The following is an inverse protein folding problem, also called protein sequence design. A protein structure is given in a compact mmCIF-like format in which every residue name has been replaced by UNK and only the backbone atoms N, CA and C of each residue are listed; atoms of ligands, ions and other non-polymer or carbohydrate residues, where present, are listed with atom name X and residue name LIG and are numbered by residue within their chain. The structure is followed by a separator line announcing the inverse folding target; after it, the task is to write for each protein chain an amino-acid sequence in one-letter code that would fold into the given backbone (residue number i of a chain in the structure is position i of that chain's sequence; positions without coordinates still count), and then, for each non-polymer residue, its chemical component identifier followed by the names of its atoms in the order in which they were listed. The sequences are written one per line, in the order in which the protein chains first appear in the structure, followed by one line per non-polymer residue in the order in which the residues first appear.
data_IF_524357318717
#
_entry.id   IF_524357318717
#
_cell.length_a   1.000
_cell.length_b   1.000
_cell.length_c   1.000
_cell.angle_alpha   90.00
_cell.angle_beta   90.00
_cell.angle_gamma   90.00
#
_symmetry.space_group_name_H-M   'P 1'
#
loop_
_entity.id
_entity.type
_entity.pdbx_description
1 polymer ?
#
# COMPACT_ATOMS: atom_id res chain seq x y z
N UNK A 1 7.40 -15.01 11.05
CA UNK A 1 5.77 -13.90 11.26
C UNK A 1 4.72 -15.04 10.19
N UNK A 2 3.77 -14.66 10.14
CA UNK A 2 2.95 -15.75 9.30
C UNK A 2 2.55 -14.36 8.09
N UNK A 3 3.39 -14.48 7.19
CA UNK A 3 3.20 -13.92 5.86
C UNK A 3 2.14 -13.83 5.46
N UNK A 4 1.13 -14.91 5.25
CA UNK A 4 0.29 -15.33 4.43
C UNK A 4 -1.02 -14.47 4.99
N UNK A 5 -1.10 -13.77 6.10
CA UNK A 5 -1.92 -12.54 6.51
C UNK A 5 -1.64 -11.22 6.30
N UNK A 6 -0.97 -11.21 4.89
CA UNK A 6 -0.62 -9.96 4.80
C UNK A 6 -1.72 -9.08 4.05
N UNK A 7 -3.06 -9.93 3.56
CA UNK A 7 -3.95 -8.80 3.11
C UNK A 7 -5.31 -9.25 3.82
N UNK A 8 -5.14 -10.07 4.87
CA UNK A 8 -6.26 -10.75 5.36
C UNK A 8 -7.82 -9.09 6.48
N UNK A 9 -8.69 -9.93 5.92
CA UNK A 9 -9.96 -8.71 6.60
C UNK A 9 -9.76 -9.23 8.23
N UNK A 10 -9.30 -10.39 8.08
CA UNK A 10 -9.71 -10.55 9.62
C UNK A 10 -8.62 -9.47 10.51
N UNK A 11 -7.83 -8.80 10.01
CA UNK A 11 -7.13 -7.75 10.89
C UNK A 11 -7.98 -6.83 11.36
N UNK A 12 -8.89 -6.41 10.82
CA UNK A 12 -10.00 -5.28 11.14
C UNK A 12 -10.77 -5.92 12.83
N UNK A 13 -10.35 -7.14 12.91
CA UNK A 13 -10.96 -7.58 14.16
C UNK A 13 -10.28 -7.16 15.61
N UNK A 14 -8.96 -6.96 15.02
CA UNK A 14 -7.93 -5.91 15.79
C UNK A 14 -7.78 -5.10 16.14
N UNK A 15 -9.33 -3.97 15.71
CA UNK A 15 -9.52 -3.02 16.07
C UNK A 15 -11.02 -2.78 16.58
N UNK A 16 -11.53 -3.83 17.39
CA UNK A 16 -12.99 -3.65 17.69
C UNK A 16 -13.48 -2.79 18.44
N UNK A 17 -12.42 -1.99 19.04
CA UNK A 17 -12.48 -0.59 19.13
C UNK A 17 -13.22 0.73 18.29
N UNK A 18 -12.45 0.70 17.21
CA UNK A 18 -12.20 1.68 16.31
C UNK A 18 -13.94 1.52 15.03
N UNK A 19 -14.53 0.12 15.37
CA UNK A 19 -15.62 -0.30 15.33
C UNK A 19 -16.88 0.55 16.00
N UNK A 20 -16.47 1.13 16.93
CA UNK A 20 -17.94 2.35 17.17
C UNK A 20 -18.26 3.32 15.98
N UNK A 21 -17.69 3.28 14.79
CA UNK A 21 -18.20 3.87 13.70
C UNK A 21 -19.58 3.94 13.85
N UNK A 22 -19.90 2.71 13.82
CA UNK A 22 -21.35 2.12 13.36
C UNK A 22 -22.33 2.99 14.90
N UNK A 23 -21.14 3.22 16.08
CA UNK A 23 -21.98 4.09 17.57
C UNK A 23 -21.75 5.40 17.17
N UNK A 24 -21.28 5.97 16.11
CA UNK A 24 -20.33 7.31 16.40
C UNK A 24 -19.51 7.80 17.21
N UNK A 25 -18.24 6.88 17.13
CA UNK A 25 -17.38 7.55 17.11
C UNK A 25 -16.28 8.07 15.67
N UNK A 26 -15.44 9.33 15.81
CA UNK A 26 -14.96 10.10 14.87
C UNK A 26 -13.47 9.19 14.17
N UNK A 27 -12.90 8.26 15.77
CA UNK A 27 -11.75 8.04 15.70
C UNK A 27 -11.38 6.73 15.28
N UNK A 28 -12.11 6.73 14.15
CA UNK A 28 -11.72 5.62 13.08
C UNK A 28 -10.54 5.06 12.01
N UNK A 29 -9.78 6.05 12.05
CA UNK A 29 -8.63 6.16 11.07
C UNK A 29 -7.16 4.77 11.94
N UNK A 30 -7.30 4.20 11.09
CA UNK A 30 -6.14 2.82 11.56
C UNK A 30 -4.99 3.41 10.81
N UNK A 31 -5.11 3.38 9.25
CA UNK A 31 -3.60 3.20 8.67
C UNK A 31 -4.39 4.97 7.58
N UNK A 32 -2.68 5.21 7.40
CA UNK A 32 -2.59 6.49 6.45
C UNK A 32 -2.10 6.06 5.55
N UNK A 33 -1.72 6.17 4.43
CA UNK A 33 -1.08 6.27 2.82
C UNK A 33 -0.46 7.75 2.86
N UNK A 34 0.62 7.62 3.26
CA UNK A 34 1.23 9.51 2.66
C UNK A 34 2.11 9.61 2.09
N UNK A 35 1.94 10.65 1.13
CA UNK A 35 2.72 10.97 0.00
C UNK A 35 3.87 12.05 0.67
N UNK A 36 5.33 12.39 0.65
CA UNK A 36 5.95 13.09 0.97
C UNK A 36 5.95 13.89 0.00
N UNK A 37 6.09 13.36 -1.34
CA UNK A 37 6.69 14.39 -2.49
C UNK A 37 5.82 13.72 -3.71
N UNK A 38 5.45 14.40 -5.11
CA UNK A 38 5.47 14.22 -6.36
C UNK A 38 5.78 14.14 -6.99
N UNK A 39 7.14 13.88 -6.74
CA UNK A 39 8.69 14.15 -7.37
C UNK A 39 8.73 12.19 -7.67
N UNK A 40 9.16 12.35 -8.50
CA UNK A 40 9.86 11.11 -9.46
C UNK A 40 10.94 10.48 -10.29
N UNK A 41 11.88 9.99 -10.00
CA UNK A 41 12.74 9.87 -10.83
C UNK A 41 12.49 8.79 -12.11
N UNK A 42 11.48 8.10 -11.74
CA UNK A 42 10.86 7.34 -12.82
C UNK A 42 9.90 7.99 -13.69
N UNK A 43 9.63 7.65 -14.56
CA UNK A 43 8.00 7.97 -15.86
C UNK A 43 7.37 6.60 -16.21
N UNK A 44 6.95 5.73 -15.28
CA UNK A 44 6.08 4.32 -15.53
C UNK A 44 5.16 4.24 -16.18
N UNK A 45 4.58 3.95 -17.29
CA UNK A 45 3.23 4.24 -18.12
C UNK A 45 1.95 4.05 -17.48
N UNK A 46 2.43 3.02 -16.57
CA UNK A 46 1.28 2.12 -15.34
C UNK A 46 1.19 3.02 -14.73
N UNK A 47 1.75 3.69 -14.00
CA UNK A 47 1.58 4.48 -12.11
C UNK A 47 0.51 5.48 -12.31
N UNK A 48 -0.09 4.64 -11.09
CA UNK A 48 -1.61 5.07 -10.75
C UNK A 48 -1.56 6.11 -9.41
N UNK A 49 -0.11 6.86 -9.04
CA UNK A 49 0.36 7.73 -8.55
C UNK A 49 0.67 9.06 -9.28
N UNK A 50 0.84 9.08 -10.25
CA UNK A 50 1.56 10.05 -10.88
C UNK A 50 0.61 11.33 -10.82
N UNK A 51 1.27 12.31 -10.82
CA UNK A 51 0.79 14.17 -10.24
C UNK A 51 1.80 14.93 -11.21
N UNK A 52 1.04 15.48 -11.95
CA UNK A 52 1.93 16.27 -12.79
C UNK A 52 2.32 17.54 -12.20
N UNK A 53 1.92 17.57 -10.74
CA UNK A 53 2.35 18.87 -9.87
C UNK A 53 3.70 18.13 -8.91
N UNK A 54 4.70 19.39 -9.16
CA UNK A 54 5.50 18.89 -8.05
C UNK A 54 5.53 19.34 -6.45
N UNK A 55 4.82 18.90 -5.65
CA UNK A 55 3.96 19.17 -4.66
C UNK A 55 4.91 18.74 -3.85
N UNK A 56 5.78 18.94 -2.80
CA UNK A 56 6.66 18.56 -1.56
C UNK A 56 6.28 19.36 -0.06
N UNK A 57 6.02 17.92 0.33
CA UNK A 57 5.25 18.32 2.43
C UNK A 57 6.69 19.04 2.99
N UNK A 58 6.38 20.43 3.57
CA UNK A 58 7.40 20.83 4.43
C UNK A 58 7.34 19.89 5.56
N UNK A 59 8.94 20.50 6.34
CA UNK A 59 8.47 20.16 7.94
C UNK A 59 7.72 20.49 8.56
N UNK A 60 6.74 21.68 8.39
CA UNK A 60 6.34 22.36 9.14
C UNK A 60 4.80 20.82 9.10
N UNK A 61 4.50 20.94 7.73
CA UNK A 61 3.56 20.34 6.93
C UNK A 61 3.45 18.20 7.98
N UNK A 62 5.00 18.26 7.97
CA UNK A 62 4.91 16.95 7.88
C UNK A 62 4.66 17.09 9.65
N UNK A 63 5.50 17.82 10.43
CA UNK A 63 4.84 18.23 12.36
C UNK A 63 3.22 18.05 12.25
N UNK A 64 2.86 18.82 11.19
CA UNK A 64 1.34 19.30 11.39
C UNK A 64 0.59 17.38 11.07
N UNK A 65 0.99 16.98 10.28
CA UNK A 65 0.27 15.47 10.02
C UNK A 65 0.61 14.74 10.74
N UNK A 66 2.01 14.39 11.52
CA UNK A 66 2.39 13.99 12.92
C UNK A 66 1.44 14.22 14.16
N UNK A 67 0.99 15.67 14.13
CA UNK A 67 0.28 15.58 15.48
C UNK A 67 -1.16 15.28 15.06
N UNK A 68 -1.94 15.81 13.91
CA UNK A 68 -3.02 14.90 13.27
C UNK A 68 -3.43 13.69 13.91
N UNK A 69 -2.49 12.76 13.19
CA UNK A 69 -2.51 11.35 13.35
C UNK A 69 -2.38 10.97 14.75
N UNK A 70 -1.76 11.65 15.71
CA UNK A 70 -1.40 10.97 16.78
C UNK A 70 -3.25 11.11 17.66
N UNK A 71 -3.51 12.25 17.19
CA UNK A 71 -5.14 12.77 17.94
C UNK A 71 -5.66 12.08 17.02
N UNK A 72 -5.69 11.41 15.87
CA UNK A 72 -6.99 10.35 16.09
C UNK A 72 -6.41 9.07 16.09
N UNK A 73 -5.04 8.86 16.94
CA UNK A 73 -5.28 7.70 17.24
C UNK A 73 -4.96 6.39 15.96
N UNK A 74 -4.41 7.11 14.83
CA UNK A 74 -4.25 6.22 14.09
C UNK A 74 -3.05 5.48 13.99
N UNK A 75 -2.39 4.26 13.26
CA UNK A 75 -1.59 2.99 13.84
C UNK A 75 -0.43 3.10 12.81
N UNK A 76 -0.71 2.98 11.70
CA UNK A 76 0.25 2.89 10.90
C UNK A 76 0.02 3.67 9.70
N UNK A 77 1.33 4.54 9.24
CA UNK A 77 1.93 4.98 8.35
C UNK A 77 2.11 4.21 7.06
N UNK A 78 1.95 4.20 5.97
CA UNK A 78 2.68 3.79 4.48
C UNK A 78 3.05 5.09 3.94
N UNK A 79 4.41 5.41 3.84
CA UNK A 79 4.86 5.65 2.75
C UNK A 79 5.37 5.68 1.41
N UNK A 80 4.57 6.25 0.93
CA UNK A 80 4.05 5.89 -0.90
C UNK A 80 4.14 6.79 -1.46
N UNK A 81 3.00 7.03 -2.62
CA UNK A 81 2.99 7.92 -2.88
C UNK A 81 2.67 8.70 -4.69
N UNK A 82 2.36 9.58 -4.94
CA UNK A 82 2.23 10.61 -6.04
C UNK A 82 3.47 10.49 -6.81
N UNK A 83 4.40 10.44 -5.85
CA UNK A 83 6.00 9.99 -6.48
C UNK A 83 7.16 8.83 -5.55
N UNK A 84 8.25 9.50 -5.92
CA UNK A 84 8.87 7.98 -5.12
C UNK A 84 9.33 9.08 -3.51
N UNK A 85 8.85 8.47 -2.74
CA UNK A 85 9.07 8.39 -0.92
C UNK A 85 10.42 8.88 -0.93
N UNK A 86 11.33 8.60 -0.99
CA UNK A 86 12.79 8.45 -1.18
C UNK A 86 13.57 9.94 -2.08
N UNK A 87 13.03 10.40 -3.09
CA UNK A 87 13.16 11.53 -3.53
C UNK A 87 12.75 12.61 -2.59
N UNK A 88 11.98 12.95 -1.45
CA UNK A 88 11.52 13.76 -0.62
C UNK A 88 12.93 14.04 0.34
N UNK A 89 13.65 15.61 0.35
CA UNK A 89 14.82 15.70 1.09
C UNK A 89 14.22 15.81 2.54
N UNK A 90 13.04 15.50 2.78
CA UNK A 90 12.30 15.33 4.29
C UNK A 90 12.33 13.95 4.87
N UNK A 91 12.58 12.62 3.75
CA UNK A 91 12.32 11.61 3.97
C UNK A 91 12.76 11.07 5.48
N UNK A 92 13.72 11.19 6.42
CA UNK A 92 14.30 10.84 7.53
C UNK A 92 14.01 11.35 8.61
N UNK A 93 13.85 12.88 8.08
CA UNK A 93 12.86 13.58 8.97
C UNK A 93 11.14 13.54 9.06
N UNK A 94 10.92 12.66 8.13
CA UNK A 94 9.60 12.48 8.68
C UNK A 94 9.51 11.02 9.35
N UNK A 95 9.83 10.12 8.66
CA UNK A 95 10.28 8.36 9.51
C UNK A 95 10.75 8.87 11.11
N UNK A 96 11.81 9.52 11.38
CA UNK A 96 11.96 10.03 12.44
C UNK A 96 11.03 10.21 13.23
N UNK A 97 10.21 11.65 13.02
CA UNK A 97 8.92 12.05 13.62
C UNK A 97 7.57 11.28 13.48
N UNK A 98 7.30 10.73 12.56
CA UNK A 98 6.12 9.73 12.71
C UNK A 98 6.43 8.41 13.85
N UNK A 99 7.72 8.41 13.48
CA UNK A 99 8.22 7.07 14.91
C UNK A 99 7.97 7.52 16.01
N UNK A 100 8.46 8.43 16.55
CA UNK A 100 8.39 9.17 17.39
C UNK A 100 6.20 9.69 17.96
N UNK A 101 6.21 9.80 16.84
CA UNK A 101 4.52 10.11 17.08
C UNK A 101 3.51 8.56 17.47
N UNK A 102 4.23 7.49 17.65
CA UNK A 102 3.93 6.11 17.66
C UNK A 102 3.61 5.36 16.67
N UNK A 103 3.79 5.86 15.60
CA UNK A 103 3.45 5.37 14.23
C UNK A 103 3.98 4.16 13.83
N UNK A 104 3.38 2.74 13.49
CA UNK A 104 3.67 1.77 12.80
C UNK A 104 4.24 2.15 11.13
N UNK A 105 5.34 1.60 10.59
CA UNK A 105 5.86 2.57 9.28
C UNK A 105 6.10 1.47 8.38
N UNK A 106 5.53 1.75 7.33
CA UNK A 106 5.65 0.62 6.24
C UNK A 106 6.02 1.81 4.75
N UNK A 107 6.96 1.06 4.21
CA UNK A 107 7.93 1.78 2.92
C UNK A 107 7.42 0.83 1.56
N UNK A 108 6.78 1.70 0.56
CA UNK A 108 6.27 1.23 -0.71
C UNK A 108 7.68 2.35 -1.54
N UNK A 109 8.75 1.29 -2.38
CA UNK A 109 9.82 2.71 -3.46
C UNK A 109 10.31 1.88 -4.81
N UNK A 110 10.66 2.34 -5.25
CA UNK A 110 11.46 1.49 -6.61
C UNK A 110 12.76 1.50 -6.39
N UNK A 111 12.69 1.74 -4.86
CA UNK A 111 14.35 1.00 -4.44
C UNK A 111 15.91 1.73 -5.47
N UNK A 112 15.67 2.54 -6.34
CA UNK A 112 16.80 2.79 -7.40
C UNK A 112 17.63 4.08 -6.56
N UNK A 113 17.18 4.73 -5.64
CA UNK A 113 17.52 5.62 -4.57
C UNK A 113 18.23 5.30 -3.02
N UNK A 114 18.26 3.91 -3.55
CA UNK A 114 18.82 3.42 -2.08
C UNK A 114 20.67 3.82 -1.85
N UNK A 115 21.21 3.89 -0.57
CA UNK A 115 22.27 4.15 0.09
C UNK A 115 22.35 4.04 1.20
N UNK A 116 23.40 3.45 1.76
CA UNK A 116 23.95 2.76 3.27
C UNK A 116 23.09 4.01 4.06
N UNK A 117 23.19 5.39 4.17
CA UNK A 117 22.17 5.82 5.11
C UNK A 117 20.32 5.45 4.80
N UNK A 118 20.19 5.43 4.10
CA UNK A 118 18.89 5.16 3.93
C UNK A 118 18.56 4.00 4.34
N UNK A 119 19.26 2.94 3.81
CA UNK A 119 19.13 1.69 3.88
C UNK A 119 18.89 1.50 5.77
N UNK A 120 19.86 1.92 6.89
CA UNK A 120 20.07 1.68 7.92
C UNK A 120 18.70 2.73 8.48
N UNK A 121 17.95 3.52 7.95
CA UNK A 121 17.08 4.67 8.37
C UNK A 121 15.71 3.72 8.29
N UNK A 122 15.52 2.99 7.18
CA UNK A 122 14.54 2.28 6.78
C UNK A 122 14.77 0.70 7.29
N UNK A 123 15.96 -0.05 7.55
CA UNK A 123 15.67 -1.13 8.38
C UNK A 123 15.69 -0.98 9.87
N UNK A 124 16.34 0.08 10.67
CA UNK A 124 15.84 0.68 12.02
C UNK A 124 14.40 0.79 12.27
N UNK A 125 13.46 1.63 11.12
CA UNK A 125 12.09 2.19 11.78
C UNK A 125 10.91 1.42 10.50
N UNK A 126 11.11 1.04 10.21
CA UNK A 126 10.06 0.07 9.04
C UNK A 126 9.44 -0.95 9.56
N UNK A 127 8.40 -1.51 9.79
CA UNK A 127 7.59 -2.95 10.00
C UNK A 127 7.60 -3.51 8.48
N UNK A 128 7.43 -3.09 7.47
CA UNK A 128 7.73 -3.50 5.99
C UNK A 128 8.48 -2.80 5.33
N UNK A 129 9.51 -3.54 4.45
CA UNK A 129 9.14 -2.33 3.42
C UNK A 129 9.36 -3.09 1.76
N UNK A 130 9.10 -2.69 1.12
CA UNK A 130 9.24 -3.32 -0.25
C UNK A 130 9.27 -2.64 -1.23
N UNK A 131 10.22 -3.62 -2.41
CA UNK A 131 10.81 -2.59 -3.42
C UNK A 131 10.21 -2.96 -4.49
N UNK A 132 9.21 -2.19 -5.39
CA UNK A 132 8.36 -2.18 -6.63
C UNK A 132 9.66 -2.86 -7.69
N UNK A 133 9.72 -3.73 -8.00
CA UNK A 133 10.81 -3.96 -9.60
C UNK A 133 10.24 -4.99 -10.57
N UNK A 134 8.50 -5.44 -10.57
CA UNK A 134 8.06 -5.50 -11.42
C UNK A 134 8.58 -6.27 -12.36
N UNK A 135 9.93 -6.64 -12.72
CA UNK A 135 10.50 -7.03 -13.73
C UNK A 135 11.63 -9.09 -13.56
N UNK A 136 11.59 -9.50 -14.40
CA UNK A 136 12.71 -10.58 -14.20
C UNK A 136 14.10 -10.59 -15.13
N UNK A 137 13.56 -8.97 -16.11
CA UNK A 137 14.73 -8.90 -17.02
C UNK A 137 14.95 -7.10 -16.78
N UNK A 138 16.26 -7.19 -17.43
CA UNK A 138 16.36 -5.50 -17.70
C UNK A 138 15.67 -5.25 -18.76
N UNK A 139 15.56 -5.91 -20.18
CA UNK A 139 14.34 -5.09 -21.14
C UNK A 139 12.88 -5.11 -19.80
N UNK A 140 12.29 -6.17 -19.35
CA UNK A 140 11.04 -6.25 -18.95
C UNK A 140 11.06 -4.97 -17.71
N UNK A 141 12.36 -4.64 -17.22
CA UNK A 141 12.04 -3.46 -16.66
C UNK A 141 12.00 -2.32 -16.94
N UNK A 142 12.45 -1.80 -18.17
CA UNK A 142 13.16 -0.73 -19.24
C UNK A 142 11.35 -0.74 -19.53
N UNK A 143 10.96 -1.67 -20.19
CA UNK A 143 9.15 -1.35 -20.38
C UNK A 143 8.13 -0.86 -19.02
N UNK A 144 8.39 -1.24 -18.31
CA UNK A 144 7.68 -1.36 -16.95
C UNK A 144 7.79 -0.05 -16.57
N UNK A 145 9.06 0.63 -16.61
CA UNK A 145 8.97 1.46 -15.73
C UNK A 145 9.67 2.66 -16.42
N UNK A 146 9.94 2.77 -17.92
CA UNK A 146 10.44 3.59 -18.96
C UNK A 146 11.91 4.12 -18.40
N UNK A 147 12.60 3.67 -17.52
CA UNK A 147 14.03 3.61 -17.76
C UNK A 147 14.48 2.65 -18.20
N UNK A 148 16.33 3.57 -18.23
CA UNK A 148 17.17 2.84 -19.19
C UNK A 148 17.27 0.97 -18.36
N UNK A 149 17.79 -0.02 -18.90
CA UNK A 149 18.45 -0.83 -18.62
C UNK A 149 19.31 -1.19 -17.44
N UNK A 150 20.34 -0.39 -17.66
CA UNK A 150 21.37 -0.20 -16.54
C UNK A 150 20.78 -0.27 -15.07
N UNK A 151 19.51 0.72 -14.96
CA UNK A 151 18.65 0.67 -13.70
C UNK A 151 18.32 -0.48 -13.03
N UNK A 152 18.04 -1.31 -13.94
CA UNK A 152 17.70 -2.86 -13.42
C UNK A 152 19.07 -3.29 -12.51
N UNK A 153 20.05 -3.24 -13.01
CA UNK A 153 20.99 -3.81 -12.11
C UNK A 153 21.34 -3.23 -10.98
N UNK A 154 21.10 -1.74 -11.07
CA UNK A 154 21.66 -0.93 -10.05
C UNK A 154 20.30 -1.16 -8.74
N UNK A 155 18.76 -1.35 -8.85
CA UNK A 155 18.20 -1.80 -8.57
C UNK A 155 18.04 -3.42 -7.64
N UNK A 156 18.70 -4.64 -8.52
CA UNK A 156 18.77 -5.22 -8.07
C UNK A 156 20.37 -5.77 -6.53
N UNK A 157 21.08 -4.66 -7.49
CA UNK A 157 22.53 -4.30 -5.97
C UNK A 157 21.99 -3.50 -4.80
N UNK A 158 20.75 -2.90 -5.14
CA UNK A 158 20.12 -2.07 -3.94
C UNK A 158 19.23 -3.52 -3.29
N UNK A 159 18.65 -3.79 -3.50
CA UNK A 159 18.10 -4.67 -3.25
C UNK A 159 18.79 -6.19 -2.18
N UNK A 160 20.33 -6.20 -2.73
CA UNK A 160 20.94 -6.83 -1.78
C UNK A 160 22.00 -6.32 -0.90
N UNK A 161 22.16 -4.80 -1.46
CA UNK A 161 22.52 -4.18 -0.28
C UNK A 161 22.01 -3.70 0.88
N UNK A 162 20.31 -3.67 0.57
CA UNK A 162 19.40 -3.25 1.76
C UNK A 162 19.30 -4.81 2.87
N UNK A 163 19.55 -5.88 2.32
CA UNK A 163 19.43 -7.37 2.51
C UNK A 163 20.47 -7.30 3.70
N UNK A 164 21.85 -7.00 2.96
CA UNK A 164 22.84 -7.06 3.76
C UNK A 164 22.66 -6.12 4.85
N UNK A 165 22.31 -4.79 4.71
CA UNK A 165 21.93 -4.03 5.78
C UNK A 165 21.34 -4.38 7.08
N UNK A 166 19.89 -4.80 6.62
CA UNK A 166 18.89 -5.26 7.52
C UNK A 166 19.90 -6.97 8.35
N UNK A 167 20.46 -7.45 7.69
CA UNK A 167 21.43 -8.49 8.32
C UNK A 167 22.22 -8.10 9.48
N UNK A 168 23.39 -7.10 8.97
CA UNK A 168 24.02 -6.17 10.02
C UNK A 168 23.59 -6.12 11.34
N UNK A 169 22.58 -5.42 11.20
CA UNK A 169 21.54 -4.48 11.96
C UNK A 169 20.77 -5.24 12.33
N UNK A 170 20.58 -6.66 12.44
CA UNK A 170 19.77 -7.69 13.32
C UNK A 170 18.40 -6.98 13.09
N UNK A 171 18.12 -6.17 11.89
CA UNK A 171 16.44 -5.85 11.99
C UNK A 171 15.31 -6.57 11.43
N UNK A 172 14.14 -6.41 11.94
CA UNK A 172 12.94 -6.89 11.80
C UNK A 172 12.23 -6.82 11.10
N UNK A 173 12.50 -5.54 9.66
CA UNK A 173 11.60 -5.30 8.70
C UNK A 173 11.61 -6.30 8.18
N UNK A 174 10.07 -6.53 7.51
CA UNK A 174 10.00 -7.50 6.76
C UNK A 174 10.52 -6.83 5.39
N UNK A 175 11.01 -7.77 4.37
CA UNK A 175 11.55 -6.72 3.04
C UNK A 175 10.84 -7.84 2.16
N UNK A 176 10.57 -7.11 1.64
CA UNK A 176 9.86 -7.80 0.11
C UNK A 176 9.83 -7.22 -1.19
N UNK A 177 9.77 -7.96 -2.40
CA UNK A 177 10.05 -7.09 -3.57
C UNK A 177 8.75 -7.40 -4.43
N UNK A 178 8.19 -6.39 -5.01
CA UNK A 178 6.47 -6.61 -5.41
C UNK A 178 7.30 -7.30 -6.90
N UNK A 179 5.64 -7.64 -7.65
CA UNK A 179 5.83 -7.86 -9.02
C UNK A 179 4.62 -7.67 -9.54
N UNK A 180 3.94 -6.32 -9.97
CA UNK A 180 2.72 -6.44 -10.95
C UNK A 180 2.43 -7.84 -12.01
N UNK A 181 1.61 -8.66 -12.23
CA UNK A 181 1.44 -9.30 -13.07
C UNK A 181 0.70 -8.86 -14.26
N UNK A 182 0.99 -9.45 -15.13
CA UNK A 182 0.11 -8.44 -16.60
C UNK A 182 0.57 -9.87 -17.87
N UNK A 183 -0.41 -9.44 -19.10
CA UNK A 183 0.08 -10.09 -20.32
C UNK A 183 1.35 -10.22 -20.65
N UNK A 184 1.86 -9.20 -20.07
CA UNK A 184 2.99 -8.36 -20.48
C UNK A 184 4.19 -9.30 -19.67
N UNK A 185 4.04 -9.21 -18.13
CA UNK A 185 5.14 -9.50 -17.19
C UNK A 185 5.45 -10.38 -17.24
N UNK A 186 4.03 -11.48 -17.17
CA UNK A 186 4.02 -12.68 -16.46
C UNK A 186 5.10 -14.17 -17.34
N UNK A 187 5.38 -13.99 -18.29
CA UNK A 187 6.68 -14.34 -18.80
C UNK A 187 7.92 -13.92 -17.81
N UNK A 188 8.04 -13.41 -17.13
CA UNK A 188 9.26 -13.10 -16.26
C UNK A 188 9.26 -13.26 -14.71
N UNK A 189 7.79 -14.00 -14.30
CA UNK A 189 7.79 -14.53 -13.05
C UNK A 189 8.98 -15.18 -12.48
N UNK A 190 9.64 -15.86 -12.91
CA UNK A 190 10.23 -17.24 -12.66
C UNK A 190 11.68 -16.67 -12.35
N UNK A 191 12.05 -15.61 -13.54
CA UNK A 191 13.09 -15.16 -13.17
C UNK A 191 13.05 -14.24 -12.35
N UNK A 192 12.28 -13.58 -12.35
CA UNK A 192 11.81 -12.50 -11.01
C UNK A 192 12.07 -13.08 -9.76
N UNK A 193 11.41 -14.34 -9.44
CA UNK A 193 11.71 -15.18 -7.88
C UNK A 193 12.75 -15.48 -7.77
N UNK A 194 13.39 -15.95 -8.59
CA UNK A 194 14.89 -16.34 -8.34
C UNK A 194 15.76 -15.55 -7.91
N UNK A 195 15.82 -14.40 -9.02
CA UNK A 195 16.86 -13.17 -8.41
C UNK A 195 16.29 -12.18 -7.32
N UNK A 196 15.39 -12.22 -7.00
CA UNK A 196 15.42 -11.39 -6.25
C UNK A 196 15.08 -12.67 -4.33
N UNK A 197 15.26 -13.74 -4.55
CA UNK A 197 15.89 -14.99 -3.56
C UNK A 197 16.99 -14.59 -3.43
N UNK A 198 18.03 -15.02 -4.21
CA UNK A 198 18.95 -14.93 -4.59
C UNK A 198 19.84 -13.79 -3.89
N UNK A 199 18.89 -12.73 -3.62
CA UNK A 199 19.52 -11.37 -3.23
C UNK A 199 18.94 -10.91 -1.42
N UNK A 200 18.64 -11.81 -0.92
CA UNK A 200 18.26 -11.98 0.34
C UNK A 200 17.11 -11.54 1.04
N UNK A 201 15.85 -11.11 -0.47
CA UNK A 201 14.64 -10.76 0.21
C UNK A 201 13.59 -11.84 0.73
N UNK A 202 13.17 -10.97 1.76
CA UNK A 202 12.21 -12.31 2.67
C UNK A 202 11.21 -13.00 2.12
N UNK A 203 10.60 -11.96 0.74
CA UNK A 203 9.57 -12.53 0.09
C UNK A 203 9.38 -11.48 -1.27
N UNK A 204 8.67 -12.92 -2.23
CA UNK A 204 8.53 -12.09 -3.74
C UNK A 204 6.56 -11.62 -3.43
N UNK A 205 5.99 -10.83 -3.54
CA UNK A 205 5.10 -10.23 -3.49
C UNK A 205 4.43 -10.36 -5.13
N UNK A 206 3.45 -11.38 -5.56
CA UNK A 206 2.18 -10.91 -6.76
C UNK A 206 1.22 -10.37 -6.69
N UNK A 207 0.91 -9.27 -7.69
CA UNK A 207 0.20 -8.58 -7.64
C UNK A 207 -0.67 -8.14 -8.90
N UNK A 208 -1.93 -8.50 -8.78
CA UNK A 208 -2.54 -8.74 -10.99
C UNK A 208 -2.54 -6.44 -11.08
N UNK A 209 -2.19 -6.68 -12.28
CA UNK A 209 -2.59 -5.50 -13.12
C UNK A 209 -3.92 -5.28 -13.27
N UNK A 210 -4.19 -3.82 -12.92
CA UNK A 210 -6.18 -3.88 -12.67
C UNK A 210 -6.83 -4.15 -14.10
N UNK A 211 -5.65 -4.16 -15.37
CA UNK A 211 -6.62 -4.65 -16.61
C UNK A 211 -6.63 -5.93 -16.88
N UNK A 212 -6.18 -6.87 -16.55
CA UNK A 212 -5.59 -8.14 -17.08
C UNK A 212 -5.60 -9.28 -16.19
N UNK A 213 -6.78 -9.89 -17.24
CA UNK A 213 -7.66 -11.17 -16.51
C UNK A 213 -6.88 -11.66 -16.97
N UNK A 214 -5.90 -12.72 -15.90
CA UNK A 214 -5.07 -13.67 -16.21
C UNK A 214 -5.29 -14.28 -14.64
N UNK A 215 -4.97 -15.85 -15.13
CA UNK A 215 -5.15 -17.06 -14.33
C UNK A 215 -4.12 -17.69 -13.76
N UNK A 216 -3.04 -16.91 -12.81
CA UNK A 216 -1.86 -17.60 -13.01
C UNK A 216 -1.43 -18.65 -11.66
N UNK A 217 -2.48 -18.80 -11.02
CA UNK A 217 -2.91 -19.21 -9.56
C UNK A 217 -1.69 -20.55 -10.03
N UNK A 218 -1.85 -21.22 -11.09
CA UNK A 218 -0.64 -22.60 -11.04
C UNK A 218 0.13 -22.53 -11.37
N UNK A 219 0.91 -21.59 -11.58
CA UNK A 219 2.22 -20.87 -12.03
C UNK A 219 2.45 -20.25 -10.35
N UNK A 220 1.80 -19.91 -9.75
CA UNK A 220 1.79 -19.33 -8.27
C UNK A 220 2.23 -20.21 -7.88
N UNK A 221 1.55 -21.69 -7.74
CA UNK A 221 1.70 -23.03 -6.89
C UNK A 221 3.01 -23.70 -7.64
N UNK A 222 3.65 -23.76 -8.19
CA UNK A 222 4.60 -24.20 -9.11
C UNK A 222 6.12 -23.59 -8.54
N UNK A 223 5.91 -22.14 -8.39
CA UNK A 223 6.98 -21.24 -7.91
C UNK A 223 6.97 -21.25 -6.51
N UNK A 224 5.75 -21.46 -5.85
CA UNK A 224 5.87 -21.68 -4.09
C UNK A 224 6.61 -23.03 -4.28
N UNK A 225 6.34 -24.30 -4.59
CA UNK A 225 7.09 -25.61 -4.38
C UNK A 225 8.49 -25.31 -5.04
N UNK A 226 8.37 -25.12 -5.65
CA UNK A 226 10.49 -24.42 -6.65
C UNK A 226 11.08 -23.89 -5.82
N UNK A 227 10.41 -22.69 -4.89
CA UNK A 227 11.50 -21.60 -4.26
C UNK A 227 10.96 -21.70 -2.78
N UNK A 228 9.63 -21.54 -2.58
CA UNK A 228 9.99 -21.08 -0.76
C UNK A 228 10.55 -22.02 -0.28
N UNK A 229 11.35 -21.39 1.56
CA UNK A 229 11.41 -22.12 2.32
C UNK A 229 11.69 -21.91 3.46
N UNK A 230 12.69 -21.92 4.36
CA UNK A 230 12.31 -20.99 5.97
C UNK A 230 12.49 -19.77 6.16
N UNK A 231 13.51 -18.99 4.70
CA UNK A 231 13.76 -17.72 4.97
C UNK A 231 13.15 -17.09 3.82
N UNK A 232 12.52 -17.38 2.79
CA UNK A 232 11.83 -16.73 1.75
C UNK A 232 10.29 -17.45 1.41
N UNK A 233 9.90 -16.46 1.04
CA UNK A 233 7.90 -16.79 1.02
C UNK A 233 7.75 -16.21 -0.42
N UNK A 234 6.59 -16.86 -1.10
CA UNK A 234 6.08 -15.94 -1.96
C UNK A 234 4.67 -16.17 -1.84
N UNK A 235 4.48 -14.10 -1.73
CA UNK A 235 3.08 -13.70 -1.49
C UNK A 235 2.17 -13.27 -2.31
N UNK A 236 1.05 -13.92 -2.39
CA UNK A 236 -0.15 -12.80 -3.47
C UNK A 236 -1.49 -12.89 -2.56
N UNK A 237 -2.09 -12.29 -3.35
CA UNK A 237 -3.67 -12.06 -2.68
C UNK A 237 -4.67 -12.82 -3.75
N UNK A 238 -4.38 -14.19 -3.61
CA UNK A 238 -4.91 -15.35 -3.96
C UNK A 238 -6.51 -14.69 -4.80
N UNK A 239 -7.01 -14.50 -3.84
CA UNK A 239 -8.88 -13.69 -3.99
C UNK A 239 -9.14 -13.07 -4.56
N UNK A 240 -7.97 -11.67 -5.20
CA UNK A 240 -7.69 -11.06 -6.28
C UNK A 240 -7.80 -11.88 -8.03
N UNK A 241 -6.69 -12.83 -7.53
CA UNK A 241 -6.75 -13.79 -8.80
C UNK A 241 -7.84 -14.46 -9.20
N UNK A 242 -8.85 -15.12 -8.27
CA UNK A 242 -9.76 -15.24 -8.61
C UNK A 242 -10.64 -14.89 -8.87
N UNK A 243 -10.94 -13.54 -8.41
CA UNK A 243 -11.63 -12.34 -8.81
C UNK A 243 -11.74 -11.97 -10.57
N UNK A 244 -10.22 -11.60 -10.47
CA UNK A 244 -9.71 -11.65 -12.04
C UNK A 244 -10.36 -12.87 -13.58
N UNK A 245 -10.05 -13.79 -12.81
CA UNK A 245 -9.81 -15.09 -13.88
C UNK A 245 -11.43 -15.55 -14.18
N UNK A 246 -12.62 -14.44 -13.79
CA UNK A 246 -13.76 -14.72 -14.51
C UNK A 246 -14.65 -15.17 -13.76
N UNK A 247 -14.60 -15.19 -12.18
CA UNK A 247 -15.33 -15.96 -11.38
C UNK A 247 -16.18 -14.83 -10.92
N UNK A 248 -16.05 -13.43 -11.62
CA UNK A 248 -17.15 -12.79 -11.15
C UNK A 248 -17.57 -11.79 -12.26
N UNK A 249 -17.91 -12.01 -13.31
CA UNK A 249 -18.60 -12.00 -14.39
C UNK A 249 -19.93 -10.51 -13.98
N UNK A 250 -20.58 -10.81 -12.73
CA UNK A 250 -21.22 -9.65 -12.24
C UNK A 250 -20.68 -9.18 -11.19
N UNK A 251 -19.84 -8.68 -10.91
CA UNK A 251 -19.66 -8.05 -9.81
C UNK A 251 -20.66 -7.69 -8.72
N UNK A 252 -21.48 -8.59 -7.81
CA UNK A 252 -21.67 -8.03 -6.65
C UNK A 252 -21.15 -8.33 -5.74
N UNK A 253 -20.41 -6.54 -5.44
CA UNK A 253 -19.33 -6.94 -4.43
C UNK A 253 -19.92 -7.45 -2.86
N UNK A 254 -21.31 -7.76 -2.75
CA UNK A 254 -21.66 -7.65 -1.56
C UNK A 254 -21.44 -6.80 -0.49
N UNK A 255 -21.79 -5.42 -0.97
CA UNK A 255 -21.74 -4.24 -0.24
C UNK A 255 -21.82 -3.24 -1.08
N UNK A 256 -23.11 -2.17 -0.46
CA UNK A 256 -23.12 -1.28 -1.05
C UNK A 256 -22.21 0.05 -0.66
N UNK A 257 -21.70 0.06 0.12
CA UNK A 257 -21.24 1.49 0.50
C UNK A 257 -19.55 0.97 1.00
N UNK A 258 -18.97 1.82 0.72
CA UNK A 258 -17.24 2.38 1.18
C UNK A 258 -17.26 2.57 2.86
N UNK A 259 -17.18 1.19 3.61
CA UNK A 259 -17.20 1.34 4.81
C UNK A 259 -15.62 1.77 5.14
N UNK A 260 -15.02 0.87 4.50
CA UNK A 260 -13.09 1.09 4.51
C UNK A 260 -12.46 2.57 4.72
N UNK A 261 -13.12 3.43 3.95
CA UNK A 261 -13.03 4.85 3.83
C UNK A 261 -12.69 5.83 5.45
N UNK A 262 -13.61 5.34 6.22
CA UNK A 262 -13.25 5.66 7.26
C UNK A 262 -12.41 5.10 8.09
N UNK A 263 -11.62 4.11 7.91
CA UNK A 263 -10.40 2.91 8.77
C UNK A 263 -9.28 3.52 8.13
N UNK A 264 -9.15 3.94 6.65
CA UNK A 264 -8.27 4.23 5.97
C UNK A 264 -8.32 5.66 4.99
N UNK A 265 -7.21 6.35 4.59
CA UNK A 265 -6.94 7.64 4.11
C UNK A 265 -5.77 7.83 3.18
N UNK A 266 -5.92 9.02 2.18
CA UNK A 266 -4.45 9.21 1.68
C UNK A 266 -4.15 10.92 1.90
N UNK A 267 -3.02 11.02 2.41
CA UNK A 267 -2.57 12.69 2.70
C UNK A 267 -1.46 13.26 1.81
N UNK A 268 -1.80 13.65 0.69
CA UNK A 268 -0.95 13.91 -0.75
C UNK A 268 -0.10 15.10 -0.36
N UNK A 269 0.82 14.64 -1.02
CA UNK A 269 2.07 15.87 -1.24
C UNK A 269 1.47 17.20 -1.35
N UNK A 270 0.39 17.59 -1.49
CA UNK A 270 -0.34 18.86 -1.46
C UNK A 270 -0.88 19.14 -0.28
N UNK A 271 -0.96 18.62 0.41
CA UNK A 271 -1.50 18.38 1.93
C UNK A 271 -2.72 18.62 2.11
N UNK A 272 -3.00 17.36 0.90
CA UNK A 272 -4.78 17.59 0.99
C UNK A 272 -5.27 16.14 1.44
N UNK A 273 -6.47 15.48 1.53
CA UNK A 273 -6.92 14.89 2.50
C UNK A 273 -7.92 13.89 1.43
N UNK A 274 -7.68 12.47 1.25
CA UNK A 274 -8.22 11.65 0.27
C UNK A 274 -9.06 10.46 0.46
N UNK A 275 -10.22 9.88 0.49
CA UNK A 275 -11.28 8.96 0.45
C UNK A 275 -10.65 7.86 0.19
N UNK A 276 -9.67 7.89 -0.89
CA UNK A 276 -9.13 6.25 -1.79
C UNK A 276 -7.83 7.08 -2.22
N UNK A 277 -6.68 5.76 -2.20
CA UNK A 277 -5.45 5.84 -3.00
C UNK A 277 -5.71 5.86 -4.80
N UNK A 278 -6.96 5.05 -5.20
CA UNK A 278 -7.37 4.74 -6.50
C UNK A 278 -8.16 6.74 -6.85
N UNK A 279 -7.96 6.77 -6.09
CA UNK A 279 -9.28 8.31 -6.86
C UNK A 279 -8.69 9.55 -5.93
N UNK A 280 -7.09 9.47 -6.35
CA UNK A 280 -6.28 10.97 -5.65
C UNK A 280 -6.63 11.55 -6.53
N UNK A 281 -6.65 13.18 -6.10
CA UNK A 281 -7.18 14.18 -7.02
C UNK A 281 -8.36 14.39 -7.80
N UNK A 282 -9.22 13.43 -7.87
CA UNK A 282 -10.91 13.23 -7.78
C UNK A 282 -11.45 13.94 -6.84
N UNK A 283 -12.08 15.26 -7.35
CA UNK A 283 -12.75 16.15 -6.57
C UNK A 283 -14.19 15.33 -5.89
N UNK A 284 -14.35 14.27 -6.21
CA UNK A 284 -15.98 13.85 -5.58
C UNK A 284 -15.35 13.04 -4.44
N UNK A 285 -13.97 12.60 -4.58
CA UNK A 285 -13.17 11.62 -2.71
C UNK A 285 -12.67 12.72 -2.70
N UNK A 286 -12.59 14.45 -2.54
CA UNK A 286 -11.74 15.19 -1.94
C UNK A 286 -12.30 14.99 -0.24
N UNK A 287 -11.89 14.79 0.92
CA UNK A 287 -12.13 15.03 1.98
C UNK A 287 -12.25 16.31 2.65
N UNK A 288 -10.62 17.15 2.37
CA UNK A 288 -10.69 17.92 3.01
C UNK A 288 -9.10 18.48 2.54
N UNK A 289 -8.80 19.97 3.42
CA UNK A 289 -7.59 20.02 3.18
C UNK A 289 -6.85 20.90 4.94
N UNK A 290 -5.70 19.86 4.79
CA UNK A 290 -4.85 20.13 6.43
C UNK A 290 -4.70 21.51 6.54
N UNK A 291 -4.70 22.69 5.67
CA UNK A 291 -3.91 23.92 5.53
C UNK A 291 -5.25 24.22 6.33
N UNK A 292 -6.57 24.17 6.10
CA UNK A 292 -7.73 24.89 6.89
C UNK A 292 -8.44 24.12 7.82
N UNK A 293 -8.38 22.68 8.12
CA UNK A 293 -8.82 22.00 9.13
C UNK A 293 -7.74 21.16 9.11
N UNK A 294 -8.11 20.46 10.85
CA UNK A 294 -7.84 19.32 11.19
C UNK A 294 -7.83 18.08 10.76
N UNK A 295 -7.60 16.59 10.90
CA UNK A 295 -8.25 15.68 10.68
C UNK A 295 -9.34 15.01 11.23
N UNK A 296 -9.46 15.63 12.87
CA UNK A 296 -10.50 15.35 13.04
C UNK A 296 -11.98 16.09 13.02
N UNK A 297 -11.68 17.57 12.46
CA UNK A 297 -12.89 17.99 11.95
C UNK A 297 -12.70 17.32 10.47
N UNK A 298 -12.12 16.86 9.48
CA UNK A 298 -12.79 16.45 8.78
C UNK A 298 -13.86 15.16 8.70
N UNK A 299 -13.17 14.26 9.60
CA UNK A 299 -13.93 12.75 9.77
C UNK A 299 -15.28 13.42 10.87
N UNK A 300 -15.29 14.24 11.46
CA UNK A 300 -16.83 14.74 12.21
C UNK A 300 -17.50 15.88 11.43
N UNK A 301 -16.66 16.15 9.59
CA UNK A 301 -17.61 16.99 9.25
C UNK A 301 -18.53 16.52 8.53
N UNK A 302 -19.30 17.49 7.65
CA UNK A 302 -20.63 16.98 6.75
C UNK A 302 -19.72 16.53 5.50
N UNK A 303 -18.53 17.13 4.35
CA UNK A 303 -18.00 16.25 3.72
C UNK A 303 -17.49 14.94 3.78
N UNK A 304 -16.92 14.59 4.69
CA UNK A 304 -16.89 12.99 4.66
C UNK A 304 -17.95 12.03 4.50
N UNK A 305 -19.38 12.41 4.88
CA UNK A 305 -20.71 11.90 4.79
C UNK A 305 -20.77 12.03 3.51
N UNK A 306 -21.00 13.13 3.05
CA UNK A 306 -21.48 13.49 1.70
C UNK A 306 -20.58 12.30 0.40
N UNK A 307 -19.46 12.80 0.59
CA UNK A 307 -18.59 11.37 -0.06
C UNK A 307 -18.95 9.85 0.14
N UNK A 308 -18.97 9.90 1.07
CA UNK A 308 -19.41 8.44 1.74
C UNK A 308 -20.89 7.99 1.06
N UNK A 309 -21.92 9.08 1.05
CA UNK A 309 -22.74 8.63 0.57
C UNK A 309 -22.51 8.91 -1.27
N UNK A 310 -21.60 9.48 -1.73
CA UNK A 310 -21.65 9.56 -3.40
C UNK A 310 -21.20 8.54 -3.85
N UNK A 311 -20.12 7.73 -3.11
CA UNK A 311 -19.32 6.63 -3.54
C UNK A 311 -20.10 5.58 -4.42
N UNK A 312 -20.03 5.23 -5.64
CA UNK A 312 -20.95 4.34 -6.16
C UNK A 312 -19.63 2.96 -6.02
N UNK A 313 -19.59 2.67 -5.25
CA UNK A 313 -18.69 0.83 -5.04
C UNK A 313 -18.36 -0.24 -6.40
N UNK A 314 -19.86 -0.08 -7.39
CA UNK A 314 -19.86 -0.78 -8.47
C UNK A 314 -18.92 0.01 -9.20
N UNK A 315 -18.44 1.09 -9.40
CA UNK A 315 -17.95 1.69 -10.16
C UNK A 315 -16.16 2.02 -9.76
N UNK A 316 -16.07 1.25 -8.41
CA UNK A 316 -14.30 1.13 -8.01
C UNK A 316 -13.92 0.20 -9.01
N UNK A 317 -12.43 0.37 -8.40
CA UNK A 317 -11.77 -0.94 -9.47
C UNK A 317 -11.72 -1.99 -8.42
N UNK A 318 -11.58 -3.34 -9.56
CA UNK A 318 -12.18 -4.41 -9.18
C UNK A 318 -10.78 -4.99 -7.56
N UNK A 319 -9.96 -4.49 -7.94
CA UNK A 319 -8.91 -4.93 -6.61
C UNK A 319 -8.89 -3.95 -5.84
N UNK A 320 -9.85 -3.12 -5.48
CA UNK A 320 -9.61 -2.46 -4.48
C UNK A 320 -9.78 -2.73 -3.03
N UNK A 321 -8.38 -2.56 -2.44
CA UNK A 321 -8.23 -2.90 -1.28
C UNK A 321 -8.81 -3.09 0.02
N UNK A 322 -9.87 -2.04 0.46
CA UNK A 322 -10.93 -2.23 0.93
C UNK A 322 -12.14 -3.34 0.80
N UNK A 323 -12.24 -3.76 -0.26
CA UNK A 323 -13.48 -4.77 -0.71
C UNK A 323 -13.75 -5.84 0.39
N UNK A 324 -12.30 -6.41 0.89
CA UNK A 324 -12.33 -7.65 1.74
C UNK A 324 -12.63 -6.84 3.33
N UNK A 325 -12.49 -5.91 3.19
CA UNK A 325 -12.87 -5.10 4.38
C UNK A 325 -14.43 -4.83 4.49
N UNK A 326 -14.51 -3.92 3.31
CA UNK A 326 -16.20 -3.52 3.48
C UNK A 326 -17.21 -4.71 3.09
N UNK A 327 -16.93 -5.89 2.80
CA UNK A 327 -17.74 -6.97 2.73
C UNK A 327 -17.80 -7.58 4.61
N UNK A 328 -16.86 -7.49 5.15
CA UNK A 328 -16.87 -7.86 6.59
C UNK A 328 -17.57 -6.45 7.44
N UNK A 329 -17.56 -5.63 6.98
CA UNK A 329 -17.93 -4.33 7.88
C UNK A 329 -19.69 -4.03 7.15
N UNK A 330 -20.22 -4.63 6.04
CA UNK A 330 -21.16 -4.37 5.77
C UNK A 330 -22.17 -5.18 6.20
N UNK A 331 -21.64 -6.65 6.64
CA UNK A 331 -22.48 -7.37 7.55
C UNK A 331 -22.45 -7.15 8.82
N UNK A 332 -21.74 -6.21 9.19
CA UNK A 332 -21.42 -5.77 10.75
C UNK A 332 -22.87 -4.57 10.59
N UNK A 333 -22.73 -4.01 9.98
CA UNK A 333 -24.04 -2.50 9.43
C UNK A 333 -25.53 -3.09 9.59
N UNK A 334 -25.68 -4.14 8.52
CA UNK A 334 -26.73 -4.67 8.23
C UNK A 334 -27.60 -5.25 9.97
N UNK A 335 -26.54 -5.26 10.69
CA UNK A 335 -27.51 -6.20 12.03
C UNK A 335 -27.50 -7.52 11.87
N UNK A 336 -26.74 -8.27 12.17
CA UNK A 336 -27.04 -10.03 12.28
C UNK A 336 -28.43 -10.87 13.15
N UNK A 337 -29.65 -10.96 12.23
CA UNK A 337 -30.57 -11.63 12.70
C UNK A 337 -30.09 -12.90 13.57
N UNK A 338 -30.24 -13.39 14.60
CA UNK A 338 -30.74 -14.13 15.67
C UNK A 338 -28.46 -14.31 15.92
N UNK A 339 -27.88 -13.18 15.72
CA UNK A 339 -26.34 -12.92 16.36
C UNK A 339 -26.03 -14.59 17.91
N UNK A 340 -27.40 -14.99 18.71
CA UNK A 340 -26.88 -15.44 19.21
C UNK A 340 -26.78 -16.73 18.79
N UNK A 341 -26.92 -17.33 17.66
CA UNK A 341 -26.77 -18.42 17.30
C UNK A 341 -25.64 -18.74 16.57
N UNK A 342 -24.36 -18.89 16.70
CA UNK A 342 -23.24 -19.25 16.54
C UNK A 342 -23.00 -20.39 15.44
#
# INVERSE_FOLDING_TARGET
MNINNFNSAEKILRYTGKLDYFYNSHKTLIVTELDLTNKCNHRCPGCCGHNENNAELSKEQIQSIARNLKAMENRGVILSGGGEPTCSPHFEYAVNLLKNAGQSLGLNSHGMNLNEGLNEIIAQNMEYFRISLDAGSAAMYEKIHGMKSAHFAKTLQNIENFARTKQRLGSKTSFGVGFLTSAVTQGDMEAFVRLVKERGADFAQFRPFISDRLDIIPKLNELREKYEDANFKIVASYQKYKEMAGLRENAERGYAKCHGMFFSTVISADFKVWACLHFRQSEKHFLGDLREQSLEQIWRGQRIREVYNAIECAKCPILCRNDSFNRVLENLSLGVTNSEFL
#
